data_IF_938079055008
#
_entry.id   IF_938079055008
#
_cell.length_a   1.000
_cell.length_b   1.000
_cell.length_c   1.000
_cell.angle_alpha   90.00
_cell.angle_beta   90.00
_cell.angle_gamma   90.00
#
_symmetry.space_group_name_H-M   'P 1'
#
loop_
_entity.id
_entity.type
_entity.pdbx_description
1 polymer ?
#
# COMPACT_ATOMS: atom_id res chain seq x y z
N UNK A 1 0.65 53.70 10.91
CA UNK A 1 -0.14 52.48 11.96
C UNK A 1 -0.45 52.23 13.05
N UNK A 2 0.39 52.24 14.13
CA UNK A 2 0.01 52.52 14.83
C UNK A 2 -0.96 52.97 15.53
N UNK A 3 -1.26 54.51 15.39
CA UNK A 3 -1.80 55.37 16.13
C UNK A 3 -3.54 55.01 15.71
N UNK A 4 -3.83 53.76 14.52
CA UNK A 4 -5.69 53.48 14.40
C UNK A 4 -5.90 52.93 15.52
N UNK A 5 -4.72 51.49 15.88
CA UNK A 5 -4.84 50.62 16.63
C UNK A 5 -5.47 50.95 18.30
N UNK A 6 -4.61 52.49 18.47
CA UNK A 6 -4.51 52.69 19.85
C UNK A 6 -5.84 53.53 19.88
N UNK A 7 -6.51 54.03 18.91
CA UNK A 7 -7.84 54.85 18.56
C UNK A 7 -9.18 53.82 18.79
N UNK A 8 -8.77 52.72 18.54
CA UNK A 8 -10.19 51.82 18.25
C UNK A 8 -9.84 50.11 18.78
N UNK A 9 -9.72 50.35 19.77
CA UNK A 9 -8.88 48.75 20.95
C UNK A 9 -10.07 47.36 20.51
N UNK A 10 -11.43 47.77 20.39
CA UNK A 10 -12.57 46.65 19.72
C UNK A 10 -12.11 46.26 18.76
N UNK A 11 -10.96 46.66 17.12
CA UNK A 11 -10.84 46.23 16.32
C UNK A 11 -9.46 45.51 16.48
N UNK A 12 -8.76 45.90 17.26
CA UNK A 12 -7.44 45.56 17.46
C UNK A 12 -8.05 43.75 18.32
N UNK A 13 -8.84 43.96 19.56
CA UNK A 13 -9.37 42.63 20.60
C UNK A 13 -10.03 41.48 18.84
N UNK A 14 -10.72 42.14 17.83
CA UNK A 14 -11.50 41.25 16.91
C UNK A 14 -10.53 41.07 16.12
N UNK A 15 -9.78 41.39 15.78
CA UNK A 15 -8.39 40.74 15.02
C UNK A 15 -7.54 39.54 15.39
N UNK A 16 -7.80 39.79 16.78
CA UNK A 16 -7.06 39.10 17.63
C UNK A 16 -7.20 38.16 17.67
N UNK A 17 -8.68 37.96 18.64
CA UNK A 17 -9.62 36.45 18.42
C UNK A 17 -9.43 35.58 17.22
N UNK A 18 -9.92 36.74 15.74
CA UNK A 18 -9.66 36.55 14.78
C UNK A 18 -8.82 34.82 14.05
N UNK A 19 -7.25 36.50 14.28
CA UNK A 19 -6.42 35.07 14.03
C UNK A 19 -5.86 34.11 15.19
N UNK A 20 -6.10 33.81 16.49
CA UNK A 20 -5.84 32.88 17.27
C UNK A 20 -7.25 31.72 16.98
N UNK A 21 -8.32 31.92 16.46
CA UNK A 21 -9.05 31.01 15.90
C UNK A 21 -8.61 30.53 14.31
N UNK A 22 -8.32 31.10 13.93
CA UNK A 22 -7.85 30.55 12.74
C UNK A 22 -6.51 29.84 12.53
N UNK A 23 -5.62 30.29 14.02
CA UNK A 23 -4.29 29.32 14.21
C UNK A 23 -4.90 28.24 14.26
N UNK A 24 -5.87 27.97 15.27
CA UNK A 24 -6.52 26.60 15.98
C UNK A 24 -7.06 25.76 15.35
N UNK A 25 -7.73 26.11 13.99
CA UNK A 25 -8.36 25.63 13.53
C UNK A 25 -7.17 25.13 12.53
N UNK A 26 -5.86 25.93 11.90
CA UNK A 26 -5.13 25.43 11.13
C UNK A 26 -4.33 24.33 11.90
N UNK A 27 -4.10 24.58 12.74
CA UNK A 27 -3.56 23.63 14.02
C UNK A 27 -4.12 22.03 13.71
N UNK A 28 -5.61 21.75 13.58
CA UNK A 28 -6.06 21.11 14.10
C UNK A 28 -6.19 20.34 12.21
N UNK A 29 -6.16 20.91 11.72
CA UNK A 29 -6.78 20.36 9.93
C UNK A 29 -5.13 20.16 9.16
N UNK A 30 -3.66 20.40 10.14
CA UNK A 30 -2.81 19.95 9.56
C UNK A 30 -1.92 18.45 10.09
N UNK A 31 -2.43 17.53 8.49
CA UNK A 31 -1.89 16.22 8.71
C UNK A 31 -0.31 16.68 9.56
N UNK A 32 -0.03 15.93 10.23
CA UNK A 32 0.70 15.75 11.19
C UNK A 32 1.90 14.32 10.44
N UNK A 33 2.21 14.34 9.16
CA UNK A 33 2.77 13.90 8.28
C UNK A 33 4.30 13.97 8.48
N UNK A 34 4.72 13.07 9.93
CA UNK A 34 6.41 13.70 10.53
C UNK A 34 7.46 13.07 9.81
N UNK A 35 7.29 12.08 8.52
CA UNK A 35 7.97 11.46 8.08
C UNK A 35 7.42 11.51 6.52
N UNK A 36 8.15 11.27 5.45
CA UNK A 36 7.59 10.82 4.27
C UNK A 36 7.57 9.37 4.65
N UNK A 37 6.08 8.57 4.10
CA UNK A 37 6.18 7.27 3.85
C UNK A 37 7.27 6.46 2.93
N UNK A 38 8.35 6.51 3.47
CA UNK A 38 9.04 5.79 2.31
C UNK A 38 8.85 4.40 2.69
N UNK A 39 8.29 3.81 3.27
CA UNK A 39 7.95 2.15 3.42
C UNK A 39 7.77 1.48 2.28
N UNK A 40 8.20 0.78 1.22
CA UNK A 40 7.61 0.48 0.21
C UNK A 40 6.07 -0.33 0.90
N UNK A 41 5.19 -0.06 -0.13
CA UNK A 41 4.08 -1.27 0.14
C UNK A 41 4.24 -2.36 -0.35
N UNK A 42 4.42 -3.40 0.16
CA UNK A 42 4.42 -5.12 -0.02
C UNK A 42 2.93 -5.81 -0.35
N UNK A 43 2.91 -6.37 -1.02
CA UNK A 43 1.46 -7.25 -0.82
C UNK A 43 2.02 -8.79 -1.15
N UNK A 44 1.47 -9.74 -0.14
CA UNK A 44 2.07 -11.06 0.03
C UNK A 44 0.98 -11.52 -0.61
N UNK A 45 1.13 -12.57 -1.51
CA UNK A 45 0.15 -13.60 -1.94
C UNK A 45 0.80 -15.28 -1.27
N UNK A 46 0.40 -16.09 -0.65
CA UNK A 46 0.42 -17.30 -0.06
C UNK A 46 -0.14 -18.06 -1.24
N UNK A 47 0.85 -19.39 -1.67
CA UNK A 47 -0.25 -20.29 -2.15
C UNK A 47 0.15 -21.82 -1.41
N UNK A 48 -0.41 -22.49 -1.62
CA UNK A 48 0.00 -24.09 -0.98
C UNK A 48 -0.76 -25.17 -2.16
N UNK A 49 0.45 -26.02 -2.47
CA UNK A 49 0.51 -27.24 -2.87
C UNK A 49 0.84 -28.28 -2.27
N UNK A 50 -0.01 -28.94 -1.55
CA UNK A 50 0.33 -29.79 -0.40
C UNK A 50 1.24 -31.29 -1.22
N UNK A 51 2.54 -31.48 -0.55
CA UNK A 51 2.57 -32.55 -1.30
C UNK A 51 3.62 -32.86 -2.47
N UNK A 52 3.99 -31.30 -3.23
CA UNK A 52 4.52 -31.10 -3.90
C UNK A 52 6.24 -30.35 -3.13
N UNK A 53 7.24 -31.00 -4.29
CA UNK A 53 8.51 -30.42 -3.86
C UNK A 53 8.46 -28.74 -4.14
N UNK A 54 10.12 -28.28 -4.06
CA UNK A 54 9.75 -26.78 -3.89
C UNK A 54 9.58 -26.03 -6.03
N UNK A 55 10.59 -27.25 -6.27
CA UNK A 55 10.87 -27.17 -7.77
C UNK A 55 9.35 -27.38 -8.40
N UNK A 56 8.65 -28.60 -8.04
CA UNK A 56 7.68 -28.56 -8.64
C UNK A 56 6.52 -27.01 -8.24
N UNK A 57 6.71 -26.79 -7.05
CA UNK A 57 5.67 -25.76 -6.65
C UNK A 57 6.19 -24.47 -7.64
N UNK A 58 7.80 -24.25 -7.74
CA UNK A 58 8.19 -22.82 -8.42
C UNK A 58 7.21 -23.01 -9.96
N UNK A 59 7.56 -24.29 -10.91
CA UNK A 59 7.23 -24.60 -12.01
C UNK A 59 6.11 -24.48 -12.27
N UNK A 60 5.00 -25.13 -11.17
CA UNK A 60 3.59 -25.06 -11.25
C UNK A 60 2.52 -24.30 -11.11
N UNK A 61 3.32 -23.13 -9.98
CA UNK A 61 2.36 -22.19 -9.34
C UNK A 61 2.82 -21.33 -9.58
N UNK A 62 4.39 -20.67 -9.42
CA UNK A 62 5.32 -19.67 -9.05
C UNK A 62 5.25 -19.33 -10.61
N UNK A 63 5.68 -19.81 -11.43
CA UNK A 63 6.17 -19.29 -12.67
C UNK A 63 4.52 -18.49 -13.24
N UNK A 64 3.68 -19.29 -13.72
CA UNK A 64 2.53 -18.32 -13.93
C UNK A 64 1.78 -17.37 -13.43
N UNK A 65 1.93 -17.11 -11.88
CA UNK A 65 1.91 -16.10 -11.14
C UNK A 65 2.80 -15.36 -11.46
N UNK A 66 4.00 -15.37 -11.43
CA UNK A 66 5.05 -14.28 -11.83
C UNK A 66 4.84 -13.40 -12.67
N UNK A 67 4.42 -14.50 -14.15
CA UNK A 67 4.54 -13.48 -15.40
C UNK A 67 3.04 -13.17 -15.62
N UNK A 68 1.85 -13.39 -14.15
CA UNK A 68 1.05 -12.39 -14.62
C UNK A 68 1.04 -11.31 -14.08
N UNK A 69 1.49 -11.49 -12.97
CA UNK A 69 1.89 -10.35 -11.70
C UNK A 69 2.92 -9.28 -11.97
N UNK A 70 3.66 -9.58 -13.32
CA UNK A 70 4.93 -9.26 -13.62
C UNK A 70 4.34 -7.96 -14.58
N UNK A 71 3.28 -8.28 -14.99
CA UNK A 71 2.69 -6.85 -15.89
C UNK A 71 2.03 -5.87 -14.79
N UNK A 72 1.95 -5.32 -13.61
CA UNK A 72 1.20 -5.10 -12.71
C UNK A 72 1.49 -3.52 -12.68
N UNK A 73 1.47 -2.67 -12.95
CA UNK A 73 1.34 -1.27 -12.61
C UNK A 73 1.71 -0.30 -11.66
N UNK A 74 2.60 0.52 -11.57
CA UNK A 74 3.76 0.66 -10.15
C UNK A 74 4.37 -0.33 -9.15
N UNK A 75 4.59 -1.60 -10.18
CA UNK A 75 5.54 -2.57 -9.49
C UNK A 75 7.04 -2.33 -9.27
N UNK A 76 7.53 -2.02 -8.38
CA UNK A 76 8.71 -2.30 -8.41
C UNK A 76 9.84 -3.68 -8.87
N UNK A 77 9.32 -4.32 -7.52
CA UNK A 77 9.91 -5.58 -7.85
C UNK A 77 9.37 -6.54 -7.48
N UNK A 78 9.41 -7.67 -7.45
CA UNK A 78 8.72 -8.79 -6.59
C UNK A 78 10.06 -10.18 -6.58
N UNK A 79 9.75 -11.05 -4.92
CA UNK A 79 10.48 -11.71 -4.91
C UNK A 79 9.68 -13.16 -4.02
N UNK A 80 10.15 -14.26 -4.48
CA UNK A 80 9.12 -15.26 -4.38
C UNK A 80 10.15 -16.47 -3.85
N UNK A 81 9.37 -17.35 -2.89
CA UNK A 81 9.80 -18.47 -2.02
C UNK A 81 9.75 -19.12 -2.31
N UNK A 82 9.82 -20.86 -2.82
CA UNK A 82 9.07 -21.99 -2.70
C UNK A 82 9.75 -22.69 -1.58
N UNK A 83 9.03 -23.24 -1.13
CA UNK A 83 9.11 -24.48 0.14
C UNK A 83 8.78 -25.97 -0.25
N UNK A 84 9.94 -27.01 0.51
CA UNK A 84 9.42 -28.05 0.57
C UNK A 84 8.33 -28.94 0.75
N UNK A 85 7.51 -27.82 1.64
CA UNK A 85 6.04 -28.25 2.51
C UNK A 85 5.07 -27.99 1.30
N UNK A 86 5.71 -27.39 -0.16
CA UNK A 86 4.43 -27.11 -0.83
C UNK A 86 3.64 -25.82 -0.56
N UNK A 87 4.89 -24.89 0.16
CA UNK A 87 3.72 -24.05 0.31
C UNK A 87 4.69 -22.62 -0.87
N UNK A 88 4.28 -21.97 -0.98
CA UNK A 88 4.43 -20.62 -2.14
C UNK A 88 4.61 -19.63 -1.46
N UNK A 89 5.33 -18.20 -1.36
CA UNK A 89 4.88 -16.80 -1.16
C UNK A 89 5.31 -15.98 -2.37
N UNK A 90 5.21 -15.32 -2.74
CA UNK A 90 4.98 -13.91 -3.44
C UNK A 90 4.96 -12.95 -2.72
N UNK A 91 5.71 -12.24 -2.57
CA UNK A 91 6.27 -11.11 -2.55
C UNK A 91 5.99 -9.73 -3.29
N UNK A 92 5.15 -8.91 -3.60
CA UNK A 92 5.40 -7.90 -4.78
C UNK A 92 5.44 -6.60 -3.90
N UNK A 93 6.41 -5.67 -4.20
CA UNK A 93 6.52 -4.33 -3.61
C UNK A 93 6.18 -3.54 -4.83
N UNK A 94 5.53 -2.32 -4.06
CA UNK A 94 5.04 -1.25 -5.06
C UNK A 94 6.13 0.15 -4.86
N UNK A 95 5.84 1.02 -5.76
CA UNK A 95 6.70 2.24 -5.35
C UNK A 95 6.42 3.40 -4.54
N UNK A 96 6.99 3.68 -3.92
CA UNK A 96 6.73 4.51 -2.65
C UNK A 96 5.54 5.56 -3.01
N UNK A 97 4.39 5.56 -2.13
CA UNK A 97 3.26 6.78 -2.58
C UNK A 97 2.32 6.18 -3.67
N UNK A 98 2.27 4.75 -3.86
CA UNK A 98 1.09 4.45 -4.75
C UNK A 98 -0.03 4.17 -3.85
N UNK A 99 -1.39 3.86 -4.45
CA UNK A 99 -2.22 4.10 -3.72
C UNK A 99 -2.78 2.15 -3.62
N UNK A 100 -2.53 2.25 -2.18
CA UNK A 100 -2.85 0.70 -1.79
C UNK A 100 -3.84 0.11 -2.26
N UNK A 101 -4.97 0.18 -2.18
CA UNK A 101 -6.67 -0.24 -2.59
C UNK A 101 -6.38 -0.47 -4.00
N UNK A 102 -5.50 0.60 -5.22
CA UNK A 102 -5.66 0.35 -6.60
C UNK A 102 -4.38 -0.48 -6.77
N UNK A 103 -3.15 -1.07 -6.02
CA UNK A 103 -2.29 -1.79 -6.08
C UNK A 103 -2.98 -3.33 -5.81
N UNK A 104 -3.81 -3.34 -5.01
CA UNK A 104 -4.56 -4.75 -4.41
C UNK A 104 -5.69 -5.25 -5.07
N UNK A 105 -6.65 -3.99 -6.02
CA UNK A 105 -7.41 -4.11 -6.77
C UNK A 105 -7.00 -4.79 -7.99
N UNK A 106 -5.46 -4.32 -8.96
CA UNK A 106 -5.12 -4.34 -10.18
C UNK A 106 -4.36 -6.12 -9.57
N UNK A 107 -3.44 -6.15 -8.42
CA UNK A 107 -3.08 -7.87 -8.11
C UNK A 107 -4.02 -8.94 -7.76
N UNK A 108 -5.24 -8.38 -7.81
CA UNK A 108 -6.34 -9.19 -7.60
C UNK A 108 -6.75 -9.94 -9.08
N UNK A 109 -7.29 -8.67 -9.31
CA UNK A 109 -7.22 -9.20 -11.21
C UNK A 109 -6.54 -9.82 -11.69
N UNK A 110 -5.04 -9.72 -11.73
CA UNK A 110 -3.99 -10.19 -12.39
C UNK A 110 -4.11 -11.43 -12.07
N UNK A 111 -4.18 -11.94 -10.27
CA UNK A 111 -4.34 -13.25 -9.37
C UNK A 111 -5.34 -13.99 -10.69
N UNK A 112 -6.40 -13.26 -10.26
CA UNK A 112 -7.59 -14.33 -10.94
C UNK A 112 -7.71 -14.69 -12.67
N UNK A 113 -6.92 -13.78 -13.51
CA UNK A 113 -6.07 -14.23 -14.75
C UNK A 113 -5.63 -15.61 -14.21
N UNK A 114 -4.43 -15.68 -13.42
CA UNK A 114 -3.32 -16.74 -13.25
C UNK A 114 -4.37 -17.67 -13.12
N UNK A 115 -5.36 -17.87 -11.90
CA UNK A 115 -5.58 -18.79 -10.92
C UNK A 115 -6.56 -19.92 -12.26
N UNK A 116 -6.94 -19.49 -13.19
CA UNK A 116 -7.61 -20.54 -14.24
C UNK A 116 -6.23 -21.23 -15.07
N UNK A 117 -4.96 -20.43 -14.48
CA UNK A 117 -3.58 -21.96 -15.27
C UNK A 117 -3.35 -22.44 -13.94
N UNK A 118 -3.75 -22.60 -12.56
CA UNK A 118 -3.02 -23.03 -11.67
C UNK A 118 -3.69 -24.71 -11.55
N UNK A 119 -3.29 -24.92 -10.80
CA UNK A 119 -3.47 -26.42 -10.60
C UNK A 119 -4.86 -26.73 -9.29
N UNK A 120 -5.78 -27.10 -9.36
CA UNK A 120 -6.87 -26.70 -8.66
C UNK A 120 -7.02 -26.84 -7.06
N UNK A 121 -5.17 -27.21 -6.66
CA UNK A 121 -5.41 -27.65 -4.93
C UNK A 121 -4.80 -26.22 -4.26
N UNK A 122 -4.24 -25.25 -5.21
CA UNK A 122 -3.64 -24.32 -4.63
C UNK A 122 -5.13 -23.33 -4.00
N UNK A 123 -4.89 -23.25 -2.82
CA UNK A 123 -5.33 -22.15 -1.90
C UNK A 123 -4.67 -21.00 -1.97
N UNK A 124 -4.81 -19.60 -2.02
CA UNK A 124 -4.05 -18.58 -1.91
C UNK A 124 -5.16 -17.19 -0.76
N UNK A 125 -3.83 -16.54 -0.15
CA UNK A 125 -4.15 -15.88 0.82
C UNK A 125 -3.86 -14.29 0.43
N UNK A 126 -4.40 -13.54 0.12
CA UNK A 126 -3.93 -12.18 -0.14
C UNK A 126 -3.33 -11.18 1.63
N UNK A 127 -2.76 -10.74 1.65
CA UNK A 127 -2.57 -10.93 2.67
C UNK A 127 -1.40 -9.30 3.21
N UNK A 128 -2.21 -8.04 3.82
CA UNK A 128 -1.54 -6.99 3.47
C UNK A 128 -0.87 -6.66 4.88
N UNK A 129 0.46 -6.29 4.62
CA UNK A 129 1.33 -5.90 6.15
C UNK A 129 0.72 -4.64 6.62
N UNK A 130 0.26 -4.76 7.52
CA UNK A 130 -0.65 -3.61 8.54
C UNK A 130 1.12 -2.64 9.09
#
# INVERSE_FOLDING_TARGET
MSAFFIKHPAIAAVIAIVTTLLGLVCMFNLPISQYPEITPRTIQLQAMFPGASAQAVADSVGTPLERQISGVQGMDYMTSVSSNNGVYNLSVIFEPGSDTDIDQVLTNMRYGQASSQLPPVSYTHLTLPT
#
